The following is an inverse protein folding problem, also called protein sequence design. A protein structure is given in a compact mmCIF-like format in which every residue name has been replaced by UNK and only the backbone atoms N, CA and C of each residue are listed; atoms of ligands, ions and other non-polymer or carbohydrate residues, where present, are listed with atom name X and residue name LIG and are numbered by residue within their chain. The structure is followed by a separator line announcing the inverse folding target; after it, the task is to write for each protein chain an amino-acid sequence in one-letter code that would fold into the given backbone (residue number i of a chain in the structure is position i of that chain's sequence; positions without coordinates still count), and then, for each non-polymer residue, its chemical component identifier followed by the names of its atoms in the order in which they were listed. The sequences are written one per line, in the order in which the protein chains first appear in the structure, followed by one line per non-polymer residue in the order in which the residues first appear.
data_IF_986267367572
#
_entry.id   IF_986267367572
#
_cell.length_a   1.000
_cell.length_b   1.000
_cell.length_c   1.000
_cell.angle_alpha   90.00
_cell.angle_beta   90.00
_cell.angle_gamma   90.00
#
_symmetry.space_group_name_H-M   'P 1'
#
loop_
_entity.id
_entity.type
_entity.pdbx_description
1 polymer ?
#
# COMPACT_ATOMS: atom_id res chain seq x y z
N UNK A 1 58.19 41.75 10.47
CA UNK A 1 58.09 40.22 10.16
C UNK A 1 57.05 39.41 10.67
N UNK A 2 56.15 39.56 9.52
CA UNK A 2 54.67 39.18 10.32
C UNK A 2 54.34 37.49 10.13
N UNK A 3 54.04 36.59 11.16
CA UNK A 3 53.84 35.70 10.92
C UNK A 3 52.04 35.16 10.60
N UNK A 4 51.89 34.48 9.31
CA UNK A 4 50.46 34.41 9.22
C UNK A 4 50.47 32.89 9.87
N UNK A 5 48.89 33.10 10.58
CA UNK A 5 49.01 31.36 10.95
C UNK A 5 47.94 30.90 9.91
N UNK A 6 48.26 30.24 8.97
CA UNK A 6 47.02 29.11 8.33
C UNK A 6 46.32 28.68 9.49
N UNK A 7 44.77 28.86 9.16
CA UNK A 7 44.21 27.40 10.01
C UNK A 7 43.62 26.39 8.89
N UNK A 8 44.09 25.73 9.08
CA UNK A 8 43.31 24.82 7.82
C UNK A 8 42.10 24.04 8.73
N UNK A 9 40.86 24.33 8.22
CA UNK A 9 39.30 24.36 8.60
C UNK A 9 39.38 22.66 7.33
N UNK A 10 39.48 21.81 8.76
CA UNK A 10 39.09 20.26 7.86
C UNK A 10 37.88 20.39 7.77
N UNK A 11 36.64 20.66 6.53
CA UNK A 11 35.62 20.04 6.11
C UNK A 11 35.49 18.60 6.44
N UNK A 12 35.09 18.06 7.61
CA UNK A 12 34.46 16.74 7.53
C UNK A 12 32.84 17.11 6.98
N UNK A 13 32.89 15.84 5.67
CA UNK A 13 32.26 15.78 4.66
C UNK A 13 31.39 14.67 5.18
N UNK A 14 30.49 14.41 6.21
CA UNK A 14 30.02 13.13 6.52
C UNK A 14 28.94 12.95 5.64
N UNK A 15 29.37 11.79 4.24
CA UNK A 15 28.87 11.40 3.47
C UNK A 15 27.47 9.98 4.44
N UNK A 16 26.47 11.20 4.48
CA UNK A 16 25.13 9.99 4.68
C UNK A 16 25.29 8.96 3.72
N UNK A 17 25.74 7.96 4.15
CA UNK A 17 24.89 6.49 3.13
C UNK A 17 23.55 6.34 3.24
N UNK A 18 22.88 6.48 1.97
CA UNK A 18 21.71 6.21 2.29
C UNK A 18 21.90 4.35 2.89
N UNK A 19 20.87 4.28 3.80
CA UNK A 19 20.65 3.20 4.36
C UNK A 19 20.68 1.63 2.79
N UNK A 20 21.26 1.07 2.71
CA UNK A 20 21.29 0.25 1.68
C UNK A 20 20.30 -0.63 1.76
N UNK A 21 19.37 -1.04 2.35
CA UNK A 21 18.68 -2.11 3.23
C UNK A 21 19.01 -3.58 1.95
N UNK A 22 19.33 -3.36 0.66
CA UNK A 22 19.35 -4.22 -0.69
C UNK A 22 20.90 -4.60 -1.42
N UNK A 23 21.77 -4.02 -0.61
CA UNK A 23 23.10 -3.77 -0.66
C UNK A 23 23.56 -5.22 0.04
N UNK A 24 24.03 -5.90 -0.86
CA UNK A 24 25.04 -7.14 -0.43
C UNK A 24 26.29 -6.83 0.10
N UNK A 25 26.74 -5.41 -0.21
CA UNK A 25 27.57 -4.79 0.63
C UNK A 25 26.99 -4.54 1.91
N UNK A 26 26.06 -4.38 2.61
CA UNK A 26 25.46 -4.25 3.93
C UNK A 26 26.11 -5.18 4.59
N UNK A 27 25.14 -6.63 4.18
CA UNK A 27 25.43 -8.13 4.59
C UNK A 27 26.85 -8.20 5.44
N UNK A 28 28.25 -7.36 5.27
CA UNK A 28 29.34 -7.42 5.74
C UNK A 28 29.85 -6.84 6.67
N UNK A 29 28.59 -6.07 7.19
CA UNK A 29 29.08 -5.02 8.34
C UNK A 29 27.89 -5.72 9.36
N UNK A 30 28.83 -5.73 10.76
CA UNK A 30 28.31 -6.22 11.53
C UNK A 30 27.29 -4.93 11.82
N UNK A 31 26.08 -5.12 12.30
CA UNK A 31 25.08 -4.29 13.39
C UNK A 31 25.26 -3.97 14.82
N UNK A 32 24.56 -3.17 15.70
CA UNK A 32 25.04 -3.44 17.12
C UNK A 32 23.15 -3.25 17.22
N UNK A 33 22.78 -4.82 17.02
CA UNK A 33 21.42 -5.34 17.59
C UNK A 33 21.30 -6.43 18.24
N UNK A 34 19.83 -7.64 18.35
CA UNK A 34 19.98 -8.52 19.25
C UNK A 34 18.99 -8.73 18.21
N UNK A 35 18.92 -9.72 17.21
CA UNK A 35 18.21 -10.64 16.47
C UNK A 35 16.94 -11.59 17.21
N UNK A 36 15.55 -11.23 17.17
CA UNK A 36 14.59 -11.77 17.59
C UNK A 36 13.31 -12.39 16.92
N UNK A 37 12.69 -13.11 17.22
CA UNK A 37 11.58 -13.65 16.48
C UNK A 37 10.65 -13.71 17.73
N UNK A 38 9.25 -13.04 17.09
CA UNK A 38 7.66 -13.57 17.79
C UNK A 38 6.95 -14.03 17.04
N UNK A 39 6.45 -15.32 16.87
CA UNK A 39 5.81 -16.02 16.47
C UNK A 39 4.93 -17.28 17.17
N UNK A 40 3.70 -17.85 16.49
CA UNK A 40 2.47 -18.97 16.48
C UNK A 40 3.18 -20.02 17.12
N UNK A 41 4.84 -20.15 17.47
CA UNK A 41 4.81 -21.48 17.43
C UNK A 41 4.93 -21.81 19.00
N UNK A 42 4.46 -23.86 18.59
CA UNK A 42 4.07 -24.47 20.05
C UNK A 42 4.82 -24.32 20.76
N UNK A 43 4.88 -23.55 22.13
CA UNK A 43 5.50 -22.92 23.24
C UNK A 43 6.08 -24.62 24.01
N UNK A 44 5.24 -26.02 23.84
CA UNK A 44 4.97 -27.40 24.62
C UNK A 44 6.49 -27.92 23.96
N UNK A 45 7.04 -27.60 22.35
CA UNK A 45 7.75 -27.58 21.70
C UNK A 45 7.77 -28.95 20.73
N UNK A 46 6.16 -29.12 20.34
CA UNK A 46 5.34 -29.96 20.01
C UNK A 46 5.24 -29.20 18.46
N UNK A 47 3.92 -29.47 17.69
CA UNK A 47 3.91 -29.22 16.01
C UNK A 47 2.38 -28.15 16.32
N UNK A 48 1.86 -27.96 17.69
CA UNK A 48 0.62 -27.40 17.22
C UNK A 48 0.88 -25.65 17.12
N UNK A 49 1.63 -25.17 15.87
CA UNK A 49 1.99 -23.98 15.86
C UNK A 49 0.67 -23.28 15.21
N UNK A 50 -0.26 -23.48 15.04
CA UNK A 50 -1.41 -22.69 14.83
C UNK A 50 -2.13 -21.75 15.90
N UNK A 51 -2.91 -21.20 15.57
CA UNK A 51 -3.87 -20.83 16.42
C UNK A 51 -5.19 -20.46 15.72
N UNK A 52 -6.28 -20.34 16.50
CA UNK A 52 -7.96 -20.23 15.82
C UNK A 52 -8.22 -18.72 15.92
N UNK A 53 -8.59 -18.21 15.14
CA UNK A 53 -8.97 -16.91 15.51
C UNK A 53 -10.48 -17.05 14.84
N UNK A 54 -11.64 -16.70 15.96
CA UNK A 54 -13.16 -16.66 15.91
C UNK A 54 -13.89 -15.20 14.99
N UNK A 55 -14.81 -15.48 14.30
CA UNK A 55 -15.38 -14.67 14.07
C UNK A 55 -15.69 -13.38 15.13
N UNK A 56 -15.65 -12.34 14.55
CA UNK A 56 -15.87 -11.09 15.85
C UNK A 56 -14.55 -11.40 16.79
N UNK A 57 -13.54 -12.27 16.59
CA UNK A 57 -12.11 -11.83 17.57
C UNK A 57 -11.43 -11.02 17.28
N UNK A 58 -10.07 -10.63 17.93
CA UNK A 58 -8.80 -9.68 17.70
C UNK A 58 -7.86 -10.36 18.69
N UNK A 59 -6.99 -11.17 17.63
CA UNK A 59 -5.31 -12.03 18.30
C UNK A 59 -4.58 -10.83 18.15
N UNK A 60 -3.47 -10.86 19.11
CA UNK A 60 -2.37 -9.79 19.20
C UNK A 60 -1.08 -11.21 18.39
N UNK A 61 -0.46 -10.51 17.72
CA UNK A 61 0.50 -10.75 16.75
C UNK A 61 1.63 -10.98 17.89
N UNK A 62 1.92 -9.59 18.08
CA UNK A 62 3.27 -9.28 18.56
C UNK A 62 3.22 -7.47 19.36
N UNK A 63 3.83 -8.07 20.76
CA UNK A 63 3.57 -6.94 21.48
C UNK A 63 4.88 -6.46 22.57
N UNK A 64 6.15 -6.25 21.60
CA UNK A 64 7.19 -6.06 22.58
C UNK A 64 7.51 -4.29 22.30
N UNK A 65 8.72 -4.48 23.45
CA UNK A 65 8.82 -3.20 24.05
C UNK A 65 10.30 -2.80 23.20
N UNK A 66 10.73 -1.55 22.85
CA UNK A 66 11.43 -0.69 22.59
C UNK A 66 12.33 -0.22 23.07
N UNK A 67 13.93 0.26 22.56
CA UNK A 67 14.04 0.80 21.05
C UNK A 67 13.84 -0.59 19.73
N UNK A 68 12.95 -0.70 18.88
CA UNK A 68 13.37 -1.89 18.26
C UNK A 68 12.68 -1.92 16.77
N UNK A 69 13.12 -2.93 15.45
CA UNK A 69 12.31 -2.51 14.24
C UNK A 69 11.78 -3.74 13.56
N UNK A 70 10.40 -3.94 13.38
CA UNK A 70 10.11 -5.04 12.63
C UNK A 70 10.62 -5.28 11.23
N UNK A 71 11.95 -6.48 10.96
CA UNK A 71 12.48 -6.47 9.56
C UNK A 71 11.79 -7.18 8.58
N UNK A 72 10.47 -8.22 8.99
CA UNK A 72 10.00 -9.13 8.39
C UNK A 72 8.80 -9.60 8.82
N UNK A 73 7.76 -9.76 8.29
CA UNK A 73 6.35 -10.11 8.60
C UNK A 73 6.00 -11.15 7.36
N UNK A 74 6.10 -12.96 8.42
CA UNK A 74 5.59 -13.42 7.42
C UNK A 74 4.12 -14.18 8.04
N UNK A 75 3.04 -14.30 6.89
CA UNK A 75 1.52 -14.78 7.65
C UNK A 75 0.68 -15.97 6.63
N UNK A 76 0.36 -16.73 7.42
CA UNK A 76 -0.21 -17.63 6.30
C UNK A 76 -1.52 -17.87 6.87
N UNK A 77 -2.97 -18.10 6.55
CA UNK A 77 -4.13 -18.77 7.26
C UNK A 77 -4.48 -19.84 6.31
N UNK A 78 -5.71 -20.48 7.13
CA UNK A 78 -6.55 -21.38 6.23
C UNK A 78 -7.96 -21.30 7.06
N UNK A 79 -9.09 -20.82 6.06
CA UNK A 79 -10.61 -20.97 6.43
C UNK A 79 -11.05 -21.19 4.92
N UNK A 80 -12.46 -21.43 5.67
CA UNK A 80 -13.88 -21.60 4.11
C UNK A 80 -14.27 -20.26 3.94
N UNK A 81 -13.84 -19.49 4.90
CA UNK A 81 -14.60 -18.04 4.70
C UNK A 81 -14.54 -17.34 3.11
N UNK A 82 -15.28 -17.37 2.44
CA UNK A 82 -14.86 -16.11 1.57
C UNK A 82 -14.53 -14.70 1.42
N UNK A 83 -13.85 -14.43 0.59
CA UNK A 83 -13.05 -12.93 0.33
C UNK A 83 -12.22 -13.05 2.37
N UNK A 84 -11.94 -13.73 3.01
CA UNK A 84 -11.11 -13.90 3.92
C UNK A 84 -9.85 -12.86 3.88
N UNK A 85 -9.48 -12.49 3.02
CA UNK A 85 -8.21 -11.74 2.62
C UNK A 85 -9.25 -10.29 2.63
N UNK A 86 -10.45 -9.91 2.44
CA UNK A 86 -10.89 -8.15 2.99
C UNK A 86 -11.48 -8.18 4.51
N UNK A 87 -11.55 -9.30 4.51
CA UNK A 87 -12.21 -9.79 6.37
C UNK A 87 -11.76 -9.60 7.22
N UNK A 88 -10.43 -10.08 7.16
CA UNK A 88 -9.05 -9.84 8.46
C UNK A 88 -8.82 -8.62 8.29
N UNK A 89 -8.73 -7.95 9.20
CA UNK A 89 -8.38 -6.81 9.44
C UNK A 89 -7.10 -6.89 10.18
N UNK A 90 -5.68 -6.20 9.53
CA UNK A 90 -4.21 -6.04 10.04
C UNK A 90 -4.33 -4.91 10.82
N UNK A 91 -4.32 -4.77 12.07
CA UNK A 91 -3.99 -3.04 12.81
C UNK A 91 -2.13 -2.87 13.23
N UNK A 92 -1.89 -2.26 13.31
CA UNK A 92 -0.34 -1.74 13.56
C UNK A 92 -0.15 -0.86 14.75
N UNK A 93 0.29 -0.30 16.16
CA UNK A 93 0.08 0.75 16.59
C UNK A 93 1.69 1.13 17.40
N UNK A 94 2.19 1.90 17.36
CA UNK A 94 3.56 2.59 17.31
C UNK A 94 3.56 3.33 19.10
N UNK A 95 4.56 3.20 20.09
CA UNK A 95 4.50 3.99 21.15
C UNK A 95 3.60 4.36 21.52
N UNK A 96 2.65 2.94 21.84
CA UNK A 96 1.38 3.17 22.90
C UNK A 96 0.40 4.41 22.14
N UNK A 97 0.27 4.56 21.36
CA UNK A 97 -0.90 5.46 20.47
C UNK A 97 -1.97 4.62 20.26
N UNK A 98 -2.99 5.20 20.70
CA UNK A 98 -4.41 4.68 20.95
C UNK A 98 -5.14 4.20 19.43
N UNK A 99 -4.65 4.93 18.05
CA UNK A 99 -5.04 5.24 16.78
C UNK A 99 -4.08 4.32 16.22
N UNK A 100 -4.34 3.28 15.13
CA UNK A 100 -3.58 2.79 14.93
C UNK A 100 -2.72 3.28 13.79
N UNK A 101 -1.54 3.10 13.24
CA UNK A 101 -0.56 3.68 12.53
C UNK A 101 -0.60 2.77 11.19
N UNK A 102 -1.13 1.60 11.23
CA UNK A 102 -1.54 0.54 9.93
C UNK A 102 -3.06 0.61 10.57
N UNK A 103 -3.82 0.45 9.34
CA UNK A 103 -5.38 -0.57 9.62
C UNK A 103 -5.43 -0.59 8.04
N UNK A 104 -5.38 -1.66 7.39
CA UNK A 104 -5.71 -2.51 6.30
C UNK A 104 -6.31 -3.50 6.17
N UNK A 105 -7.67 -4.03 5.68
CA UNK A 105 -7.82 -5.80 4.95
C UNK A 105 -6.18 -6.15 5.01
N UNK A 106 -6.42 -7.77 5.64
CA UNK A 106 -4.64 -8.29 5.10
C UNK A 106 -4.69 -8.08 4.13
N UNK A 107 -5.57 -8.91 3.23
CA UNK A 107 -5.00 -9.18 1.64
C UNK A 107 -4.35 -7.79 1.12
N UNK A 108 -5.21 -6.35 1.24
CA UNK A 108 -4.85 -4.92 0.40
C UNK A 108 -3.38 -4.98 0.78
N UNK A 109 -3.13 -5.34 2.02
CA UNK A 109 -2.18 -4.72 2.69
C UNK A 109 -0.59 -5.79 1.91
N UNK A 110 -1.15 -7.17 1.38
CA UNK A 110 -0.26 -7.48 1.18
C UNK A 110 -0.10 -7.52 -0.66
N UNK A 111 -1.07 -6.57 -1.14
CA UNK A 111 -1.33 -6.50 -2.61
C UNK A 111 -2.44 -7.57 -3.13
N UNK A 112 -3.18 -7.60 -2.41
CA UNK A 112 -4.22 -8.88 -2.85
C UNK A 112 -5.79 -8.39 -2.80
N UNK A 113 -5.42 -7.26 -3.26
CA UNK A 113 -7.05 -6.02 -3.09
C UNK A 113 -8.20 -6.41 -3.91
N UNK A 114 -8.42 -7.67 -4.15
CA UNK A 114 -9.22 -8.17 -4.66
C UNK A 114 -9.87 -9.57 -4.60
N UNK A 115 -9.33 -9.94 -3.05
CA UNK A 115 -9.35 -10.79 -2.48
C UNK A 115 -8.80 -12.97 -2.70
N UNK A 116 -8.01 -12.43 -4.16
CA UNK A 116 -7.68 -13.12 -4.84
C UNK A 116 -6.00 -13.93 -4.36
N UNK A 117 -5.70 -15.26 -4.22
CA UNK A 117 -3.97 -15.40 -3.68
C UNK A 117 -3.45 -14.87 -5.06
N UNK A 118 -2.17 -14.39 -5.71
CA UNK A 118 -1.92 -14.52 -6.85
C UNK A 118 -0.22 -14.28 -6.37
N UNK A 119 0.82 -15.04 -6.82
CA UNK A 119 1.91 -15.05 -6.20
C UNK A 119 2.91 -13.73 -7.39
N UNK A 120 3.14 -13.17 -6.41
CA UNK A 120 4.36 -12.39 -6.68
C UNK A 120 5.87 -12.12 -5.70
N UNK A 121 6.62 -11.56 -6.39
CA UNK A 121 7.96 -11.16 -5.51
C UNK A 121 7.97 -9.68 -6.09
N UNK A 122 8.12 -8.69 -5.00
CA UNK A 122 9.08 -7.18 -4.78
C UNK A 122 9.77 -7.15 -4.04
N UNK A 123 10.27 -6.03 -3.65
CA UNK A 123 11.15 -5.50 -3.09
C UNK A 123 10.64 -5.19 -1.30
N UNK A 124 9.68 -5.20 -1.15
CA UNK A 124 8.86 -4.70 -0.09
C UNK A 124 7.64 -5.85 0.43
N UNK A 125 7.28 -6.30 -0.59
CA UNK A 125 6.06 -7.26 -0.23
C UNK A 125 5.83 -8.73 -1.27
N UNK A 126 5.73 -9.74 -0.88
CA UNK A 126 5.69 -10.89 -1.85
C UNK A 126 4.78 -11.80 -1.19
N UNK A 127 3.74 -12.50 -1.84
CA UNK A 127 3.26 -13.58 -1.98
C UNK A 127 4.10 -14.56 -2.66
N UNK A 128 4.36 -15.62 -1.72
CA UNK A 128 4.60 -16.79 -2.53
C UNK A 128 3.75 -18.18 -2.36
N UNK A 129 4.18 -19.08 -3.22
CA UNK A 129 3.01 -20.58 -3.34
C UNK A 129 2.53 -20.81 -2.67
N UNK A 130 1.56 -21.40 -2.29
CA UNK A 130 0.73 -21.87 -0.82
C UNK A 130 0.07 -20.85 0.27
N UNK A 131 -0.25 -19.48 -0.50
CA UNK A 131 -0.40 -18.78 0.32
C UNK A 131 0.18 -17.75 1.78
N UNK A 132 1.30 -17.56 1.17
CA UNK A 132 2.43 -17.22 2.25
C UNK A 132 2.34 -16.08 2.15
N UNK A 133 1.94 -14.67 2.68
CA UNK A 133 2.02 -13.15 2.91
C UNK A 133 3.49 -12.85 3.01
N UNK A 134 4.60 -11.63 2.78
CA UNK A 134 5.50 -11.45 3.47
C UNK A 134 5.79 -10.05 3.26
N UNK A 135 6.00 -9.57 4.22
CA UNK A 135 6.65 -7.71 4.36
C UNK A 135 7.96 -7.61 4.66
N UNK A 136 8.45 -6.69 4.21
CA UNK A 136 9.88 -6.73 4.33
C UNK A 136 10.01 -5.26 4.51
N UNK A 137 9.02 -4.39 4.92
CA UNK A 137 9.36 -2.73 5.30
C UNK A 137 9.87 -2.73 6.48
N UNK A 138 11.01 -1.91 6.64
CA UNK A 138 11.33 -1.53 8.08
C UNK A 138 10.54 -0.67 9.16
N UNK A 139 10.20 -1.16 9.99
CA UNK A 139 8.94 -0.68 11.06
C UNK A 139 9.94 -0.23 12.37
N UNK A 140 10.24 0.69 12.54
CA UNK A 140 11.00 1.21 14.14
C UNK A 140 10.10 1.74 14.81
N UNK A 141 10.43 1.65 15.98
CA UNK A 141 9.31 2.06 17.38
C UNK A 141 10.44 2.41 18.47
N UNK A 142 10.13 3.27 19.50
CA UNK A 142 10.88 3.63 20.35
C UNK A 142 10.44 3.19 21.77
N UNK A 143 9.40 3.08 21.82
CA UNK A 143 8.87 2.56 23.05
C UNK A 143 8.21 1.20 23.18
N UNK A 144 7.24 0.78 22.09
CA UNK A 144 6.14 -0.11 21.91
C UNK A 144 5.90 -0.37 20.64
N UNK A 145 5.83 -1.45 20.08
CA UNK A 145 5.54 -2.16 18.78
C UNK A 145 4.53 -2.96 19.02
N UNK A 146 3.24 -3.10 18.73
CA UNK A 146 1.96 -3.58 18.96
C UNK A 146 1.26 -4.07 17.47
N UNK A 147 0.92 -5.27 17.26
CA UNK A 147 0.61 -6.23 16.34
C UNK A 147 -0.88 -6.80 16.32
N UNK A 148 -2.26 -6.20 15.84
CA UNK A 148 -3.15 -7.49 15.82
C UNK A 148 -3.86 -7.24 14.21
N UNK A 149 -4.68 -8.86 14.32
CA UNK A 149 -5.60 -9.01 13.60
C UNK A 149 -6.48 -8.98 14.19
N UNK A 150 -7.82 -8.35 13.22
CA UNK A 150 -9.43 -9.41 14.09
C UNK A 150 -10.21 -10.21 12.55
N UNK A 151 -10.41 -10.66 13.11
CA UNK A 151 -11.51 -11.24 11.93
C UNK A 151 -13.23 -10.49 11.85
N UNK A 152 -13.21 -9.96 11.17
CA UNK A 152 -14.46 -9.46 10.64
C UNK A 152 -15.40 -10.19 9.80
N UNK A 153 -15.05 -11.11 9.53
CA UNK A 153 -15.87 -12.68 8.54
C UNK A 153 -16.57 -12.94 9.35
N UNK A 154 -17.76 -13.88 9.50
CA UNK A 154 -18.31 -14.57 9.88
C UNK A 154 -17.81 -16.35 9.94
N UNK A 155 -17.48 -16.26 9.61
CA UNK A 155 -16.62 -18.25 10.33
C UNK A 155 -14.63 -17.81 10.94
N UNK A 156 -14.65 -18.89 11.41
CA UNK A 156 -13.48 -19.23 12.20
C UNK A 156 -12.24 -19.24 11.01
N UNK A 157 -11.15 -18.70 11.25
CA UNK A 157 -10.14 -18.72 10.85
C UNK A 157 -9.14 -19.98 11.53
N UNK A 158 -9.22 -21.30 10.77
CA UNK A 158 -8.96 -22.53 11.76
C UNK A 158 -7.43 -22.62 11.80
N UNK A 159 -6.67 -21.59 11.38
CA UNK A 159 -5.58 -21.96 11.10
C UNK A 159 -4.73 -20.85 10.81
N UNK A 160 -4.33 -20.07 11.50
CA UNK A 160 -3.65 -18.83 11.67
C UNK A 160 -1.84 -18.81 12.23
N UNK A 161 -0.95 -18.62 10.81
CA UNK A 161 -0.03 -18.36 11.70
C UNK A 161 0.96 -17.57 11.03
N UNK A 162 2.23 -17.34 11.73
CA UNK A 162 2.67 -16.19 12.06
C UNK A 162 4.06 -15.90 12.48
N UNK A 163 4.98 -15.56 11.61
CA UNK A 163 6.47 -15.17 11.97
C UNK A 163 6.83 -13.58 12.12
N UNK A 164 7.33 -13.37 12.92
CA UNK A 164 7.80 -11.89 13.20
C UNK A 164 9.00 -11.81 13.26
N UNK A 165 10.23 -11.61 12.26
CA UNK A 165 10.92 -11.34 12.61
C UNK A 165 11.46 -9.72 12.97
N UNK A 166 12.17 -9.48 13.95
CA UNK A 166 12.56 -7.98 14.77
C UNK A 166 14.28 -7.68 15.31
N UNK A 167 14.60 -6.81 14.86
CA UNK A 167 15.81 -6.41 16.33
C UNK A 167 15.32 -5.15 17.25
N UNK A 168 16.08 -5.82 18.71
CA UNK A 168 16.05 -5.20 19.61
C UNK A 168 17.64 -4.15 19.33
N UNK A 169 17.01 -2.96 19.27
CA UNK A 169 18.05 -1.66 19.34
C UNK A 169 18.89 -0.79 20.13
N UNK A 170 19.78 -0.54 20.66
CA UNK A 170 20.13 0.33 21.90
C UNK A 170 19.56 1.16 21.83
N UNK A 171 19.36 2.19 20.54
CA UNK A 171 18.63 3.27 20.80
C UNK A 171 18.07 3.53 18.89
N UNK A 172 16.82 4.36 18.50
CA UNK A 172 16.46 4.44 17.09
C UNK A 172 17.65 5.77 16.69
N UNK A 173 18.08 5.53 15.31
CA UNK A 173 18.94 6.82 14.92
C UNK A 173 18.01 7.92 14.98
N UNK A 174 18.82 8.98 14.88
CA UNK A 174 17.90 10.18 14.77
C UNK A 174 17.71 10.22 13.46
N UNK A 175 16.42 11.00 13.53
CA UNK A 175 15.57 11.23 12.33
C UNK A 175 14.67 10.21 11.86
N UNK A 176 14.43 9.32 12.69
CA UNK A 176 13.85 8.02 11.86
C UNK A 176 12.63 8.23 12.20
N UNK A 177 11.26 7.87 11.19
CA UNK A 177 10.39 7.70 11.09
C UNK A 177 9.63 6.63 10.91
N UNK A 178 8.20 7.08 11.69
CA UNK A 178 7.13 5.75 11.83
C UNK A 178 6.70 4.87 10.17
N UNK A 179 6.72 3.60 10.19
CA UNK A 179 5.89 3.15 9.30
C UNK A 179 4.42 3.33 9.83
N UNK A 180 3.89 3.69 8.40
CA UNK A 180 2.20 3.59 8.10
C UNK A 180 1.81 2.54 7.55
N UNK A 181 0.40 2.54 7.14
CA UNK A 181 -0.17 2.02 5.83
C UNK A 181 -2.04 2.54 6.07
N UNK A 182 -2.49 2.50 5.12
CA UNK A 182 -3.86 2.97 5.43
C UNK A 182 -4.25 2.58 3.66
N UNK A 183 -5.63 1.72 3.98
CA UNK A 183 -6.59 1.50 3.33
C UNK A 183 -7.51 2.25 2.53
N UNK A 184 -7.93 2.31 1.53
CA UNK A 184 -8.73 2.98 0.52
C UNK A 184 -9.40 2.44 -0.47
N UNK A 185 -10.94 2.71 -0.41
CA UNK A 185 -11.47 2.65 -1.89
C UNK A 185 -12.78 3.43 -2.20
N UNK A 186 -12.82 3.34 -3.43
CA UNK A 186 -13.85 3.71 -4.15
C UNK A 186 -14.67 2.68 -4.75
N UNK A 187 -16.15 1.97 -4.40
CA UNK A 187 -16.40 1.28 -5.40
C UNK A 187 -18.12 1.46 -5.60
N UNK A 188 -18.30 1.98 -6.51
CA UNK A 188 -16.99 2.63 -7.91
C UNK A 188 -17.03 3.94 -7.78
N UNK A 189 -15.72 4.44 -8.12
CA UNK A 189 -15.23 5.77 -8.60
C UNK A 189 -16.57 6.55 -8.69
N UNK A 190 -16.52 7.68 -8.85
CA UNK A 190 -18.03 8.73 -8.82
C UNK A 190 -17.61 9.27 -10.96
N UNK A 191 -17.96 8.66 -11.76
CA UNK A 191 -17.34 9.17 -13.05
C UNK A 191 -18.44 9.87 -14.06
N UNK A 192 -18.10 10.65 -14.20
CA UNK A 192 -19.36 11.76 -15.31
C UNK A 192 -19.82 11.55 -16.87
N UNK A 193 -18.99 10.63 -17.24
CA UNK A 193 -19.52 10.23 -18.77
C UNK A 193 -20.21 9.38 -17.94
N UNK A 194 -21.45 8.95 -19.13
CA UNK A 194 -22.65 7.85 -19.20
C UNK A 194 -22.33 7.23 -20.82
N UNK A 195 -21.84 8.03 -21.31
CA UNK A 195 -21.46 7.18 -22.62
C UNK A 195 -20.98 5.80 -22.75
N UNK A 196 -20.53 5.41 -24.41
CA UNK A 196 -20.44 4.37 -24.51
C UNK A 196 -18.96 4.03 -24.45
N UNK A 197 -17.88 3.40 -23.91
CA UNK A 197 -16.27 3.06 -23.90
C UNK A 197 -15.93 2.30 -25.16
N UNK A 198 -16.89 1.35 -25.57
CA UNK A 198 -16.58 0.37 -26.06
C UNK A 198 -15.97 1.53 -28.05
N UNK A 199 -15.16 0.72 -28.06
CA UNK A 199 -14.44 1.24 -29.61
C UNK A 199 -13.47 2.81 -29.39
N UNK A 200 -13.52 3.36 -28.20
CA UNK A 200 -12.79 4.61 -27.33
C UNK A 200 -12.90 5.64 -28.33
N UNK A 201 -14.37 5.66 -29.05
CA UNK A 201 -15.10 6.84 -29.18
C UNK A 201 -15.41 7.97 -28.34
N UNK A 202 -14.10 9.42 -27.67
CA UNK A 202 -14.51 10.32 -26.91
C UNK A 202 -14.94 11.02 -27.66
N UNK A 203 -15.36 11.57 -28.97
CA UNK A 203 -15.90 12.21 -29.28
C UNK A 203 -16.42 13.39 -28.97
N UNK A 204 -17.36 13.22 -27.94
CA UNK A 204 -18.76 13.52 -27.66
C UNK A 204 -17.67 14.16 -26.01
N UNK A 205 -17.24 13.48 -25.48
CA UNK A 205 -16.77 13.54 -23.98
C UNK A 205 -15.52 14.61 -24.61
N UNK A 206 -15.13 14.63 -25.53
CA UNK A 206 -13.91 15.58 -25.15
C UNK A 206 -14.36 17.39 -25.78
N UNK A 207 -15.56 17.16 -25.60
CA UNK A 207 -16.50 18.36 -26.06
C UNK A 207 -16.94 19.30 -24.24
N UNK A 208 -16.80 18.37 -23.57
CA UNK A 208 -17.58 18.46 -22.19
C UNK A 208 -15.92 19.52 -20.89
N UNK A 209 -16.45 20.68 -20.83
CA UNK A 209 -15.24 20.89 -20.05
C UNK A 209 -14.95 20.27 -18.82
N UNK A 210 -15.33 19.14 -18.38
CA UNK A 210 -14.74 18.12 -17.51
C UNK A 210 -14.17 16.97 -17.94
N UNK A 211 -13.58 17.43 -19.14
CA UNK A 211 -12.43 17.23 -19.52
C UNK A 211 -11.16 17.11 -19.22
N UNK A 212 -11.12 18.56 -19.14
CA UNK A 212 -9.88 19.17 -18.22
C UNK A 212 -9.93 19.20 -16.91
N UNK A 213 -9.09 18.12 -16.09
CA UNK A 213 -9.11 18.49 -15.01
C UNK A 213 -7.61 18.66 -14.30
N UNK A 214 -7.31 19.52 -14.11
CA UNK A 214 -6.09 20.17 -13.39
C UNK A 214 -6.09 20.53 -12.09
N UNK A 215 -7.60 20.54 -11.71
CA UNK A 215 -7.67 20.49 -9.80
C UNK A 215 -7.82 19.24 -9.41
N UNK A 216 -7.65 18.45 -9.67
CA UNK A 216 -7.40 16.76 -9.30
C UNK A 216 -9.18 16.43 -8.33
N UNK A 217 -10.09 17.30 -8.67
CA UNK A 217 -11.25 17.17 -8.30
C UNK A 217 -12.19 15.92 -8.83
N UNK A 218 -12.63 15.29 -8.13
CA UNK A 218 -13.24 14.16 -8.52
C UNK A 218 -12.12 12.62 -8.14
N UNK A 219 -10.76 12.61 -8.47
CA UNK A 219 -9.72 12.02 -8.44
C UNK A 219 -10.42 10.94 -6.80
N UNK A 220 -9.72 9.60 -7.16
CA UNK A 220 -9.16 8.66 -6.17
C UNK A 220 -8.46 9.04 -5.18
N UNK A 221 -8.35 9.03 -3.96
CA UNK A 221 -7.40 9.34 -3.36
C UNK A 221 -6.66 8.67 -2.72
N UNK A 222 -5.66 8.58 -2.71
CA UNK A 222 -4.24 7.47 -2.33
C UNK A 222 -3.90 7.41 -0.94
N UNK A 223 -3.38 8.69 -0.61
CA UNK A 223 -2.78 8.89 0.50
C UNK A 223 -3.82 10.35 0.67
N UNK A 224 -4.14 10.78 2.32
CA UNK A 224 -4.19 12.49 2.45
C UNK A 224 -3.18 12.34 3.73
N UNK A 225 -2.18 12.64 4.15
CA UNK A 225 -1.48 12.62 5.76
C UNK A 225 -0.94 14.37 5.85
N UNK A 226 -0.82 14.70 7.48
CA UNK A 226 -0.38 15.71 7.50
C UNK A 226 0.91 15.22 8.95
N UNK A 227 2.11 16.11 9.09
CA UNK A 227 3.29 16.01 9.34
C UNK A 227 4.14 16.35 8.71
N UNK A 228 5.37 15.41 9.27
CA UNK A 228 6.91 15.59 8.88
C UNK A 228 6.96 14.53 7.85
N UNK A 229 7.62 13.58 6.86
CA UNK A 229 6.85 12.51 6.73
C UNK A 229 7.27 12.02 4.87
N UNK A 230 7.72 11.04 4.01
CA UNK A 230 7.62 10.44 3.21
C UNK A 230 7.12 9.32 2.23
N UNK A 231 6.20 10.16 1.22
CA UNK A 231 4.92 8.53 0.68
C UNK A 231 6.01 7.56 0.15
N UNK A 232 6.36 6.37 0.14
CA UNK A 232 7.20 5.51 -0.36
C UNK A 232 6.47 4.22 -1.22
N UNK A 233 5.06 4.18 -1.74
CA UNK A 233 4.59 3.90 -2.62
C UNK A 233 3.29 3.19 -2.34
N UNK A 234 2.64 2.75 -3.05
CA UNK A 234 0.94 1.96 -2.67
C UNK A 234 0.79 0.80 -3.95
N UNK A 235 -0.09 0.16 -3.30
CA UNK A 235 -0.91 -1.10 -4.14
C UNK A 235 -2.23 -0.26 -4.37
N UNK A 236 -2.35 -1.14 -5.90
CA UNK A 236 -3.85 -0.54 -6.12
C UNK A 236 -4.15 -1.76 -7.32
N UNK A 237 -5.58 -2.50 -6.45
CA UNK A 237 -6.34 -2.85 -7.29
C UNK A 237 -7.28 -2.33 -7.81
N UNK A 238 -8.04 -3.42 -9.18
CA UNK A 238 -9.30 -2.37 -9.79
C UNK A 238 -9.82 -3.44 -10.20
N UNK A 239 -11.23 -3.62 -9.91
CA UNK A 239 -12.53 -4.15 -10.43
C UNK A 239 -12.91 -3.60 -11.74
N UNK A 240 -12.85 -3.78 -12.76
CA UNK A 240 -13.51 -2.56 -13.88
C UNK A 240 -14.79 -2.93 -14.15
N UNK A 241 -15.59 -1.81 -14.03
CA UNK A 241 -16.79 -1.83 -14.64
C UNK A 241 -17.59 -1.52 -15.64
N UNK A 242 -16.83 -0.92 -16.74
CA UNK A 242 -16.62 -0.63 -18.34
C UNK A 242 -16.03 -1.34 -19.23
N UNK A 243 -16.14 -1.43 -20.63
CA UNK A 243 -15.35 -1.18 -21.40
C UNK A 243 -14.49 -0.46 -21.40
N UNK A 244 -13.09 -0.80 -22.30
CA UNK A 244 -11.86 -0.08 -22.32
C UNK A 244 -10.94 0.26 -21.21
N UNK A 245 -10.12 1.61 -21.35
CA UNK A 245 -8.76 1.11 -20.22
C UNK A 245 -9.19 2.15 -19.15
N UNK A 246 -8.92 1.59 -17.92
CA UNK A 246 -9.20 2.60 -16.77
C UNK A 246 -7.86 3.49 -16.45
N UNK A 247 -6.59 2.92 -16.94
CA UNK A 247 -5.14 3.67 -16.87
C UNK A 247 -4.99 4.94 -17.76
N UNK A 248 -6.09 5.50 -18.09
CA UNK A 248 -5.77 7.32 -18.90
C UNK A 248 -5.97 8.06 -17.93
N UNK A 249 -5.79 7.41 -16.38
CA UNK A 249 -6.13 9.07 -15.61
C UNK A 249 -4.58 8.95 -14.98
N UNK A 250 -4.16 10.13 -14.77
CA UNK A 250 -3.00 10.63 -14.24
C UNK A 250 -3.12 11.02 -13.09
N UNK A 251 -1.93 10.62 -12.15
CA UNK A 251 -1.23 10.62 -10.96
C UNK A 251 -1.22 12.26 -10.47
N UNK A 252 -1.81 12.62 -9.48
CA UNK A 252 -1.44 14.08 -9.22
C UNK A 252 -0.59 13.89 -7.55
N UNK A 253 -0.23 14.85 -7.10
CA UNK A 253 0.54 14.74 -5.82
C UNK A 253 0.85 16.00 -5.74
N UNK A 254 -0.07 16.69 -4.13
CA UNK A 254 -0.04 17.69 -3.88
C UNK A 254 1.22 17.79 -2.69
N UNK A 255 1.81 18.90 -2.41
CA UNK A 255 2.86 18.69 -1.06
C UNK A 255 2.94 19.86 -0.45
N UNK A 256 2.45 19.43 0.93
CA UNK A 256 3.19 20.81 1.84
C UNK A 256 2.01 22.00 2.01
N UNK A 257 1.04 21.78 0.87
CA UNK A 257 -0.72 22.64 0.53
C UNK A 257 -0.34 23.71 -0.67
N UNK A 258 0.18 23.10 -1.49
CA UNK A 258 0.76 23.93 -2.37
C UNK A 258 -0.37 23.67 -3.27
N UNK A 259 -1.13 24.94 -4.24
CA UNK A 259 -2.05 25.15 -4.60
C UNK A 259 -2.46 23.96 -6.02
N UNK A 260 -1.63 23.76 -6.77
CA UNK A 260 -1.52 22.97 -7.94
C UNK A 260 -0.40 21.46 -7.34
N UNK A 261 -0.85 20.56 -8.38
CA UNK A 261 0.14 19.30 -8.18
C UNK A 261 1.28 19.49 -8.73
N UNK A 262 2.42 19.51 -7.43
CA UNK A 262 4.02 19.24 -7.71
C UNK A 262 4.63 18.53 -8.85
N UNK A 263 3.49 16.86 -8.58
CA UNK A 263 4.18 16.09 -9.40
C UNK A 263 2.55 15.59 -9.90
N UNK A 264 2.79 15.64 -11.59
CA UNK A 264 1.87 14.99 -12.20
C UNK A 264 1.92 14.14 -13.46
N UNK A 265 1.73 13.16 -13.28
CA UNK A 265 1.61 12.11 -14.19
C UNK A 265 1.08 12.42 -15.47
N UNK A 266 1.23 11.14 -16.65
CA UNK A 266 0.70 11.07 -17.93
C UNK A 266 -0.21 9.66 -18.11
N UNK A 267 -0.70 8.84 -17.10
CA UNK A 267 -1.77 7.87 -17.04
C UNK A 267 -0.97 6.99 -16.13
N UNK A 268 -1.93 6.17 -15.43
CA UNK A 268 -2.35 4.81 -14.57
C UNK A 268 -1.07 3.81 -14.80
N UNK A 269 -1.15 3.89 -16.01
CA UNK A 269 0.08 2.89 -16.58
C UNK A 269 1.32 3.57 -16.92
N UNK A 270 1.62 4.20 -16.64
CA UNK A 270 2.91 4.95 -16.70
C UNK A 270 3.51 5.32 -15.74
N UNK A 271 2.20 5.88 -14.25
CA UNK A 271 2.68 5.42 -12.89
C UNK A 271 3.01 4.63 -12.38
N UNK A 272 3.18 3.20 -13.24
CA UNK A 272 3.12 1.57 -12.82
C UNK A 272 4.54 1.19 -13.26
N UNK A 273 5.12 2.31 -14.33
CA UNK A 273 5.93 2.16 -15.02
C UNK A 273 5.88 1.12 -16.11
N UNK A 274 4.48 0.87 -16.62
CA UNK A 274 4.26 0.58 -17.82
C UNK A 274 4.46 1.13 -19.51
N UNK A 275 3.88 1.00 -20.01
CA UNK A 275 3.62 2.08 -21.57
C UNK A 275 2.51 1.49 -22.54
N UNK A 276 1.70 2.15 -23.06
CA UNK A 276 0.60 2.02 -24.00
C UNK A 276 -0.52 1.01 -23.39
N UNK A 277 -0.35 0.65 -21.99
CA UNK A 277 -1.30 -0.06 -21.38
C UNK A 277 -1.20 -1.30 -20.83
N UNK A 278 -1.11 -2.48 -20.34
CA UNK A 278 -1.23 -3.32 -20.05
C UNK A 278 -1.24 -4.69 -21.04
N UNK A 279 0.11 -5.52 -21.43
CA UNK A 279 -0.39 -6.41 -22.13
C UNK A 279 -0.01 -7.62 -21.49
N UNK A 280 1.12 -7.89 -20.22
CA UNK A 280 1.30 -9.38 -19.79
C UNK A 280 1.85 -9.14 -18.16
N UNK A 281 1.69 -10.00 -17.22
CA UNK A 281 1.85 -9.47 -15.96
C UNK A 281 3.57 -9.58 -15.80
N UNK A 282 3.57 -8.68 -14.91
CA UNK A 282 5.42 -8.79 -14.60
C UNK A 282 5.18 -8.84 -13.07
N UNK A 283 6.68 -9.05 -12.52
CA UNK A 283 6.95 -8.03 -11.07
C UNK A 283 8.01 -8.25 -11.02
N UNK A 284 8.71 -6.70 -10.36
CA UNK A 284 9.99 -6.82 -10.60
C UNK A 284 10.49 -5.61 -9.63
N UNK A 285 11.55 -5.69 -8.60
CA UNK A 285 11.69 -5.19 -7.38
C UNK A 285 10.93 -3.92 -7.42
N UNK A 286 10.20 -2.77 -8.14
CA UNK A 286 9.58 -1.48 -7.31
C UNK A 286 8.14 -1.67 -8.14
N UNK A 287 7.87 -2.62 -9.26
CA UNK A 287 6.85 -2.07 -9.60
C UNK A 287 6.14 -3.59 -10.44
N UNK A 288 4.82 -3.82 -10.47
CA UNK A 288 4.59 -4.66 -10.83
C UNK A 288 2.67 -4.64 -11.21
N UNK A 289 2.71 -5.41 -12.24
CA UNK A 289 0.96 -6.00 -12.64
C UNK A 289 0.84 -7.40 -12.39
N UNK A 290 0.30 -8.36 -10.90
CA UNK A 290 0.25 -9.17 -10.70
C UNK A 290 -0.81 -9.99 -10.95
N UNK A 291 -2.42 -9.18 -11.46
CA UNK A 291 -3.21 -9.81 -11.66
C UNK A 291 -3.59 -9.01 -13.01
N UNK A 292 -4.17 -9.27 -14.06
CA UNK A 292 -4.86 -9.09 -15.33
C UNK A 292 -5.63 -9.79 -16.29
N UNK A 293 -6.72 -9.59 -16.65
CA UNK A 293 -7.88 -10.04 -17.39
C UNK A 293 -7.41 -9.90 -19.00
N UNK A 294 -8.73 -8.99 -18.91
CA UNK A 294 -9.29 -7.95 -20.37
C UNK A 294 -9.92 -6.84 -20.17
N UNK A 295 -9.85 -5.95 -21.26
CA UNK A 295 -10.14 -4.61 -21.21
C UNK A 295 -11.87 -4.64 -21.29
N UNK A 296 -12.32 -5.36 -20.70
CA UNK A 296 -13.82 -5.11 -20.28
C UNK A 296 -14.65 -5.64 -19.13
N UNK A 297 -15.83 -5.35 -18.83
CA UNK A 297 -16.38 -5.33 -17.71
C UNK A 297 -16.12 -6.58 -16.76
N UNK A 298 -16.35 -6.76 -15.64
CA UNK A 298 -15.29 -7.70 -14.86
C UNK A 298 -13.88 -8.17 -14.65
N UNK A 299 -13.21 -7.38 -15.61
CA UNK A 299 -11.57 -7.60 -15.48
C UNK A 299 -11.46 -7.07 -14.20
N UNK A 300 -9.92 -7.53 -13.89
CA UNK A 300 -9.09 -7.65 -12.66
C UNK A 300 -7.95 -7.30 -13.11
N UNK A 301 -7.64 -6.54 -11.72
CA UNK A 301 -5.84 -5.77 -11.72
C UNK A 301 -5.47 -5.38 -10.66
N UNK A 302 -4.41 -5.93 -10.60
CA UNK A 302 -3.42 -5.48 -9.18
C UNK A 302 -1.97 -5.52 -9.56
N UNK A 303 -2.17 -3.96 -8.99
CA UNK A 303 -0.28 -3.62 -9.60
C UNK A 303 -0.63 -3.04 -8.00
N UNK A 304 1.02 -2.66 -8.31
CA UNK A 304 2.22 -2.19 -7.18
C UNK A 304 3.30 -1.32 -8.04
N UNK A 305 3.10 -0.19 -7.00
CA UNK A 305 5.00 0.92 -7.04
C UNK A 305 5.06 1.01 -5.88
N UNK A 306 6.73 0.78 -5.94
CA UNK A 306 7.43 1.16 -4.37
C UNK A 306 8.41 2.57 -5.08
N UNK A 307 8.22 3.85 -4.03
CA UNK A 307 9.30 4.68 -4.56
C UNK A 307 10.63 4.46 -3.61
N UNK A 308 11.81 3.71 -3.78
CA UNK A 308 12.58 3.42 -2.90
C UNK A 308 13.66 4.43 -3.32
N UNK A 309 13.92 4.75 -4.67
CA UNK A 309 15.14 5.57 -5.08
C UNK A 309 14.87 6.77 -5.16
N UNK A 310 13.17 7.28 -4.77
CA UNK A 310 13.05 8.58 -5.29
C UNK A 310 11.64 8.92 -4.17
N UNK A 311 11.60 8.54 -3.04
CA UNK A 311 10.45 8.82 -1.72
C UNK A 311 9.95 9.90 -1.69
N UNK A 312 8.90 10.70 -2.47
CA UNK A 312 7.73 11.54 -1.94
C UNK A 312 7.98 12.39 -1.21
N UNK A 313 9.16 13.44 -0.31
CA UNK A 313 9.19 13.75 0.66
C UNK A 313 8.39 15.09 0.60
N UNK A 314 7.67 15.01 1.89
CA UNK A 314 6.55 16.02 2.74
C UNK A 314 6.92 16.31 4.25
N UNK A 315 7.19 18.13 4.81
CA UNK A 315 7.14 18.42 5.53
C UNK A 315 6.05 19.09 6.82
N UNK A 316 4.76 19.32 5.74
CA UNK A 316 3.99 19.57 6.70
C UNK A 316 2.21 18.59 6.25
N UNK A 317 2.35 18.33 4.68
CA UNK A 317 1.01 17.47 4.28
C UNK A 317 1.56 17.08 2.51
N UNK A 318 0.70 15.90 2.30
CA UNK A 318 0.82 15.30 1.27
C UNK A 318 -0.76 14.49 0.91
N UNK A 319 -1.07 14.98 -0.74
CA UNK A 319 -1.70 14.31 -0.96
C UNK A 319 -1.91 13.53 -2.46
N UNK A 320 -2.16 12.38 -2.27
CA UNK A 320 -1.78 11.37 -3.55
C UNK A 320 -3.04 10.95 -4.25
N UNK A 321 -3.15 11.48 -5.47
CA UNK A 321 -4.57 11.00 -5.89
C UNK A 321 -3.88 10.44 -7.52
N UNK A 322 -5.11 9.51 -8.12
CA UNK A 322 -5.17 9.27 -9.32
C UNK A 322 -7.03 9.93 -9.87
N UNK A 323 -6.57 9.86 -11.13
CA UNK A 323 -8.08 9.91 -11.92
C UNK A 323 -8.56 8.37 -12.29
N UNK A 324 -9.79 8.26 -12.36
CA UNK A 324 -10.37 7.17 -12.88
C UNK A 324 -10.76 7.12 -14.38
N UNK A 325 -9.81 6.69 -15.62
CA UNK A 325 -9.64 7.14 -16.64
C UNK A 325 -9.47 8.75 -16.73
N UNK A 326 -9.28 9.05 -18.07
CA UNK A 326 -8.98 10.23 -18.45
C UNK A 326 -10.08 11.46 -18.06
N UNK A 327 -9.47 12.60 -16.63
CA UNK A 327 -10.55 13.57 -16.26
C UNK A 327 -11.13 12.84 -15.06
N UNK A 328 -11.44 11.60 -14.76
CA UNK A 328 -12.41 10.49 -14.02
C UNK A 328 -13.96 10.74 -14.59
N UNK A 329 -13.51 10.26 -15.85
CA UNK A 329 -14.78 10.17 -16.75
C UNK A 329 -15.53 8.87 -16.62
N UNK A 330 -14.45 7.66 -15.31
CA UNK A 330 -14.83 6.42 -15.70
C UNK A 330 -15.59 6.48 -14.21
N UNK A 331 -15.82 5.21 -14.31
CA UNK A 331 -16.89 4.53 -12.78
C UNK A 331 -16.20 2.95 -11.91
N UNK A 332 -14.68 2.83 -12.24
CA UNK A 332 -14.98 1.36 -11.95
C UNK A 332 -14.22 1.19 -10.19
N UNK A 333 -13.79 0.27 -9.96
CA UNK A 333 -13.74 0.08 -8.53
C UNK A 333 -12.27 0.30 -8.09
N UNK A 334 -11.83 0.76 -7.43
CA UNK A 334 -10.94 1.04 -6.75
C UNK A 334 -10.52 0.72 -5.67
N UNK A 335 -9.54 0.01 -5.16
CA UNK A 335 -8.74 -0.34 -4.02
C UNK A 335 -7.45 -0.21 -3.45
N UNK A 336 -7.59 0.18 -2.63
CA UNK A 336 -5.60 0.69 -2.32
C UNK A 336 -5.16 0.72 -1.27
N UNK A 337 -3.92 0.22 -0.78
CA UNK A 337 -3.00 0.59 0.34
C UNK A 337 -1.60 1.38 -0.02
N UNK A 338 -1.85 2.67 0.49
CA UNK A 338 -0.58 3.44 0.86
C UNK A 338 0.38 3.59 1.76
N UNK A 339 1.75 3.39 1.39
CA UNK A 339 2.50 3.33 2.29
C UNK A 339 3.48 3.98 2.31
N UNK A 340 3.93 4.83 3.90
CA UNK A 340 4.60 5.73 3.90
C UNK A 340 5.14 5.90 5.38
N UNK A 341 6.29 7.04 5.63
CA UNK A 341 7.04 6.73 6.47
C UNK A 341 7.00 8.41 7.25
N UNK A 342 6.58 8.86 8.84
CA UNK A 342 5.88 10.41 9.45
C UNK A 342 6.55 10.15 10.87
N UNK A 343 6.84 11.24 11.50
CA UNK A 343 7.08 11.39 12.55
C UNK A 343 5.24 11.38 13.38
N UNK A 344 5.40 10.52 14.65
CA UNK A 344 4.32 10.74 15.03
C UNK A 344 3.97 12.19 16.01
N UNK A 345 3.05 12.70 16.46
CA UNK A 345 1.54 11.75 15.66
C UNK A 345 0.80 11.57 14.83
N UNK A 346 0.27 11.00 14.19
CA UNK A 346 -0.32 10.76 13.22
C UNK A 346 -1.81 11.52 12.95
N UNK A 347 -2.28 11.78 11.96
CA UNK A 347 -4.17 12.40 12.34
C UNK A 347 -4.23 11.05 12.31
N UNK A 348 -6.03 10.99 12.71
CA UNK A 348 -6.70 9.97 12.35
C UNK A 348 -7.08 9.51 11.24
N UNK A 349 -7.47 8.42 10.60
CA UNK A 349 -7.51 7.78 9.68
C UNK A 349 -8.88 7.83 9.35
N UNK A 350 -9.57 8.02 7.93
CA UNK A 350 -11.10 7.76 7.74
C UNK A 350 -11.32 6.45 8.52
N UNK A 351 -12.72 6.30 8.66
CA UNK A 351 -13.02 4.76 9.22
C UNK A 351 -13.25 3.64 7.83
N UNK A 352 -12.25 2.74 8.41
CA UNK A 352 -12.64 1.46 7.71
C UNK A 352 -13.78 1.15 7.19
N UNK A 353 -14.48 0.87 5.82
CA UNK A 353 -15.83 0.29 5.72
C UNK A 353 -15.75 -0.94 5.98
N UNK A 354 -16.98 -1.49 6.47
CA UNK A 354 -17.82 -2.26 6.54
C UNK A 354 -16.95 -3.74 5.86
N UNK A 355 -16.74 -4.47 6.79
CA UNK A 355 -15.64 -6.40 5.80
C UNK A 355 -16.76 -6.15 4.50
N UNK A 356 -18.50 -6.13 4.37
CA UNK A 356 -18.89 -6.36 3.29
C UNK A 356 -19.03 -5.61 1.86
N UNK A 357 -18.68 -4.35 2.25
CA UNK A 357 -18.55 -3.24 1.68
C UNK A 357 -17.22 -2.83 0.99
N UNK A 358 -16.67 -4.11 1.57
CA UNK A 358 -15.25 -4.18 1.15
C UNK A 358 -14.79 -5.18 -0.08
N UNK A 359 -15.43 -6.23 -0.16
CA UNK A 359 -15.95 -7.11 -1.15
C UNK A 359 -16.01 -6.64 -2.81
N UNK A 360 -15.11 -6.62 -3.60
CA UNK A 360 -15.23 -6.36 -5.39
C UNK A 360 -16.47 -6.49 -5.63
N UNK A 361 -16.99 -6.57 -6.21
CA UNK A 361 -18.67 -6.41 -6.57
C UNK A 361 -18.82 -5.54 -7.92
N UNK A 362 -19.60 -5.98 -9.02
CA UNK A 362 -19.77 -5.85 -10.25
C UNK A 362 -21.03 -4.67 -9.97
N UNK A 363 -20.32 -3.17 -10.83
CA UNK A 363 -21.50 -2.32 -10.54
C UNK A 363 -21.79 -1.99 -11.88
N UNK A 364 -23.04 -2.11 -12.49
CA UNK A 364 -23.67 -2.05 -13.40
C UNK A 364 -23.74 -0.71 -13.87
N UNK A 365 -23.01 0.04 -14.61
CA UNK A 365 -22.62 1.78 -14.92
C UNK A 365 -23.15 1.99 -15.89
N UNK A 366 -24.52 2.85 -16.27
CA UNK A 366 -25.18 2.76 -17.22
C UNK A 366 -25.01 3.37 -18.67
N UNK A 367 -25.35 2.88 -19.65
CA UNK A 367 -24.87 3.33 -20.89
C UNK A 367 -24.96 1.93 -21.98
N UNK A 368 -25.96 2.51 -23.18
CA UNK A 368 -26.03 1.63 -24.18
C UNK A 368 -25.04 0.72 -24.77
N UNK A 369 -25.36 -0.35 -24.25
CA UNK A 369 -24.27 -1.50 -25.22
C UNK A 369 -23.45 -2.49 -23.73
N UNK A 370 -23.70 -1.90 -22.48
CA UNK A 370 -23.25 -2.47 -21.49
C UNK A 370 -23.98 -3.98 -20.91
N UNK A 371 -25.47 -3.10 -21.35
CA UNK A 371 -26.35 -5.02 -21.16
C UNK A 371 -26.24 -6.00 -21.70
N UNK A 372 -25.20 -5.90 -22.86
CA UNK A 372 -25.20 -7.26 -23.52
C UNK A 372 -23.63 -8.11 -23.73
N UNK A 373 -23.19 -7.19 -22.16
CA UNK A 373 -22.16 -8.33 -21.78
C UNK A 373 -22.64 -9.40 -20.92
N UNK A 374 -23.52 -9.07 -20.72
CA UNK A 374 -24.65 -10.21 -19.07
C UNK A 374 -25.22 -11.29 -19.75
N UNK A 375 -25.16 -11.61 -20.78
CA UNK A 375 -25.70 -12.26 -21.13
C UNK A 375 -25.25 -13.83 -21.64
#
# INVERSE_FOLDING_TARGET
MSKARFVLMALVVLARSLPAQYSAGALSKLGDYESRRTSSYDRTGANADYRHLKAGETMELYNEAGPAEIRHIWITMATGEAYHLKKVVLRMYWDDEAEPSVETPIGDFFGLGLGTYTVFHSALVAVAPDKALNAYFPMPFARRGRLTVTNEGSQEITDFYWNIDWVKLPALPEGTAYFHAQYRQAAPCRGWYKGNFYGNDFSEARRDPRWRNTSGEGNYVFLEARGDGHFVGLTLSVFQNQWGGWNEGDEMIWIDGEPEPRIHGTGGEDYFNGAWGFSTLYSFPLVGLTEFHQWEPGSRFSHYRFHLEAPVRFRKSIKVTIEDGHANLRSDNFFSVAYWYQKEPHGKFPALPPAEERIPKFVAVGGPGQDKAMK
#
